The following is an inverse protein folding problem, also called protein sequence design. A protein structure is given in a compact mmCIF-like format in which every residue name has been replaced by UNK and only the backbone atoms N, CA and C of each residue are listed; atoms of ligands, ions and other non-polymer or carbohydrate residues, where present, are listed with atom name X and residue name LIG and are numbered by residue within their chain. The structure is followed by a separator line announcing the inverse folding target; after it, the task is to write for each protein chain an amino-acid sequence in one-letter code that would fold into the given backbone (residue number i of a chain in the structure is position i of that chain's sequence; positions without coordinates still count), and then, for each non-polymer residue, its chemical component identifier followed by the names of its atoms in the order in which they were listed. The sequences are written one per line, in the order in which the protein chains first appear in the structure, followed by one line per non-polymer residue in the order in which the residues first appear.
data_IF_596992650836
#
_entry.id   IF_596992650836
#
_cell.length_a   1.000
_cell.length_b   1.000
_cell.length_c   1.000
_cell.angle_alpha   90.00
_cell.angle_beta   90.00
_cell.angle_gamma   90.00
#
_symmetry.space_group_name_H-M   'P 1'
#
loop_
_entity.id
_entity.type
_entity.pdbx_description
1 polymer ?
#
# COMPACT_ATOMS: atom_id res chain seq x y z
N UNK A 1 -5.58 8.26 -21.21
CA UNK A 1 -5.78 7.53 -20.06
C UNK A 1 -5.26 8.48 -18.90
N UNK A 2 -5.79 9.03 -17.48
CA UNK A 2 -5.79 9.98 -16.74
C UNK A 2 -4.40 9.81 -15.82
N UNK A 3 -3.72 10.01 -16.16
CA UNK A 3 -1.94 10.30 -15.11
C UNK A 3 -2.56 10.61 -13.93
N UNK A 4 -2.55 9.75 -12.70
CA UNK A 4 -2.42 10.12 -11.67
C UNK A 4 -1.76 11.02 -10.91
N UNK A 5 -1.56 12.09 -10.57
CA UNK A 5 -0.50 13.27 -10.22
C UNK A 5 0.15 12.65 -8.59
N UNK A 6 1.48 12.95 -8.54
CA UNK A 6 1.85 12.43 -7.03
C UNK A 6 1.13 13.33 -5.78
N UNK A 7 0.42 14.37 -5.94
CA UNK A 7 -0.43 14.94 -5.53
C UNK A 7 -1.36 14.35 -5.03
N UNK A 8 -2.15 13.66 -6.18
CA UNK A 8 -3.38 12.92 -5.64
C UNK A 8 -3.13 11.25 -5.01
N UNK A 9 -1.86 10.77 -5.25
CA UNK A 9 -1.21 10.10 -4.71
C UNK A 9 -1.53 10.00 -3.30
N UNK A 10 -0.46 11.20 -2.63
CA UNK A 10 -0.75 11.39 -1.44
C UNK A 10 -1.57 11.76 -0.41
N UNK A 11 -2.65 12.20 -1.55
CA UNK A 11 -4.05 12.59 -0.75
C UNK A 11 -4.89 11.47 -0.58
N UNK A 12 -4.30 10.36 -1.90
CA UNK A 12 -5.51 9.51 -1.31
C UNK A 12 -5.05 7.94 -0.26
N UNK A 13 -3.44 7.95 0.10
CA UNK A 13 -2.81 7.78 0.94
C UNK A 13 -3.25 8.34 2.64
N UNK A 14 -3.44 9.83 2.37
CA UNK A 14 -3.95 10.44 3.70
C UNK A 14 -4.96 10.11 3.65
N UNK A 15 -5.71 9.68 2.62
CA UNK A 15 -7.13 9.52 3.17
C UNK A 15 -7.79 7.96 3.83
N UNK A 16 -6.63 7.12 2.72
CA UNK A 16 -7.34 5.25 3.38
C UNK A 16 -6.43 5.28 4.68
N UNK A 17 -5.37 5.82 4.83
CA UNK A 17 -4.32 5.24 6.32
C UNK A 17 -5.04 5.59 7.36
N UNK A 18 -5.70 7.25 7.91
CA UNK A 18 -6.16 7.52 8.83
C UNK A 18 -7.45 6.60 9.34
N UNK A 19 -8.23 6.41 7.58
CA UNK A 19 -9.04 6.05 8.13
C UNK A 19 -9.09 4.21 8.74
N UNK A 20 -8.26 3.40 8.50
CA UNK A 20 -7.70 2.11 8.89
C UNK A 20 -6.64 2.49 10.29
N UNK A 21 -6.41 3.53 10.52
CA UNK A 21 -5.80 3.71 12.12
C UNK A 21 -6.57 3.49 13.17
N UNK A 22 -6.16 3.16 14.34
CA UNK A 22 -6.79 2.52 15.45
C UNK A 22 -8.24 1.43 15.11
N UNK A 23 -8.54 1.45 13.83
CA UNK A 23 -9.01 0.32 13.72
C UNK A 23 -8.68 -0.88 13.34
N UNK A 24 -7.42 -1.26 12.91
CA UNK A 24 -6.41 -2.01 12.43
C UNK A 24 -5.52 -2.56 13.02
N UNK A 25 -4.96 -3.48 13.08
CA UNK A 25 -3.57 -3.32 13.80
C UNK A 25 -2.29 -2.85 13.06
N UNK A 26 -1.14 -2.35 13.55
CA UNK A 26 -0.28 -1.65 13.06
C UNK A 26 0.16 -2.34 11.66
N UNK A 27 0.85 -3.62 12.11
CA UNK A 27 1.44 -4.26 10.40
C UNK A 27 0.10 -4.50 9.86
N UNK A 28 -1.36 -4.53 9.93
CA UNK A 28 -2.20 -4.53 8.61
C UNK A 28 -2.15 -3.50 8.35
N UNK A 29 -2.30 -2.41 8.80
CA UNK A 29 -1.89 -0.92 7.84
C UNK A 29 -0.99 -0.55 7.33
N UNK A 30 0.07 -0.99 7.77
CA UNK A 30 1.85 -1.08 7.05
C UNK A 30 1.54 -1.90 5.58
N UNK A 31 0.93 -3.45 6.05
CA UNK A 31 1.08 -3.88 4.48
C UNK A 31 -0.09 -3.35 3.77
N UNK A 32 -0.97 -2.72 3.87
CA UNK A 32 -2.18 -2.26 2.67
C UNK A 32 -1.49 -0.66 2.43
N UNK A 33 -0.79 -0.12 3.37
CA UNK A 33 0.45 0.93 2.52
C UNK A 33 1.58 0.86 1.53
N UNK A 34 1.61 -0.39 1.84
CA UNK A 34 3.08 -1.00 1.00
C UNK A 34 2.35 -1.46 -0.30
N UNK A 35 1.24 -2.11 -0.46
CA UNK A 35 0.26 -2.98 -1.65
C UNK A 35 -0.04 -1.52 -2.16
N UNK A 36 -0.46 -0.24 -1.55
CA UNK A 36 -1.00 1.16 -2.33
C UNK A 36 0.33 1.61 -2.70
N UNK A 37 1.62 1.99 -2.06
CA UNK A 37 2.43 2.28 -2.99
C UNK A 37 2.98 1.57 -4.14
N UNK A 38 2.80 0.30 -4.15
CA UNK A 38 3.64 -0.61 -5.37
C UNK A 38 2.13 -0.48 -6.39
N UNK A 39 1.08 -0.46 -6.50
CA UNK A 39 -0.33 0.02 -7.53
C UNK A 39 0.27 1.40 -7.77
N UNK A 40 0.39 2.57 -7.09
CA UNK A 40 0.84 3.58 -7.46
C UNK A 40 1.99 4.05 -8.15
N UNK A 41 3.10 3.28 -7.75
CA UNK A 41 4.74 3.09 -8.56
C UNK A 41 4.04 2.24 -10.19
N UNK A 42 3.34 1.41 -10.30
CA UNK A 42 3.30 0.55 -11.60
C UNK A 42 2.13 1.17 -12.51
N UNK A 43 1.80 2.39 -11.70
CA UNK A 43 0.62 3.15 -12.87
C UNK A 43 1.13 4.26 -13.36
N UNK A 44 2.54 4.60 -13.13
CA UNK A 44 3.46 5.55 -13.85
C UNK A 44 3.70 4.87 -15.08
N UNK A 45 3.42 5.93 -16.56
CA UNK A 45 3.25 5.19 -17.80
C UNK A 45 4.74 5.08 -18.39
N UNK A 46 5.96 6.00 -17.63
CA UNK A 46 7.02 5.73 -18.24
C UNK A 46 7.73 5.25 -16.87
N UNK A 47 8.10 4.12 -17.05
CA UNK A 47 9.13 3.55 -15.86
C UNK A 47 10.18 3.80 -15.69
N UNK A 48 10.90 4.23 -14.53
CA UNK A 48 12.05 4.98 -14.20
C UNK A 48 12.84 3.85 -13.15
N UNK A 49 14.10 3.49 -13.08
CA UNK A 49 14.79 2.86 -12.26
C UNK A 49 14.80 2.84 -10.81
N UNK A 50 14.16 4.99 -10.85
CA UNK A 50 13.24 4.68 -9.05
C UNK A 50 12.45 3.86 -9.32
N UNK A 51 11.21 4.28 -9.88
CA UNK A 51 10.08 3.60 -9.65
C UNK A 51 9.97 2.44 -9.61
N UNK A 52 11.02 1.25 -10.45
CA UNK A 52 11.40 -0.07 -10.27
C UNK A 52 11.80 0.03 -8.86
N UNK A 53 12.62 0.38 -8.27
CA UNK A 53 13.13 0.38 -6.81
C UNK A 53 12.36 0.47 -5.87
N UNK A 54 11.00 1.86 -5.99
CA UNK A 54 10.31 1.92 -5.03
C UNK A 54 9.45 0.77 -4.96
N UNK A 55 8.75 0.04 -6.99
CA UNK A 55 8.40 -1.20 -6.76
C UNK A 55 8.77 -2.24 -5.56
N UNK A 56 10.16 -2.61 -6.09
CA UNK A 56 10.51 -3.60 -5.41
C UNK A 56 10.54 -3.47 -3.82
N UNK A 57 10.54 -2.13 -2.99
CA UNK A 57 10.73 -2.08 -1.84
C UNK A 57 9.67 -2.28 -1.18
N UNK A 58 8.28 -1.63 -1.87
CA UNK A 58 7.18 -1.56 -2.04
C UNK A 58 6.94 -3.24 -1.45
N UNK A 59 7.18 -4.31 -2.37
CA UNK A 59 6.76 -5.74 -2.54
C UNK A 59 7.65 -6.36 -1.22
N UNK A 60 8.65 -5.67 -1.35
CA UNK A 60 9.55 -6.44 -0.08
C UNK A 60 8.44 -5.86 1.33
N UNK A 61 8.41 -4.74 1.89
CA UNK A 61 7.58 -4.33 3.13
C UNK A 61 6.32 -5.29 2.86
N UNK A 62 5.99 -5.33 1.93
CA UNK A 62 4.27 -6.14 1.92
C UNK A 62 4.25 -7.49 2.28
N UNK A 63 5.44 -8.25 1.85
CA UNK A 63 6.14 -9.83 2.24
C UNK A 63 6.41 -9.67 3.52
N UNK A 64 6.73 -8.75 4.46
CA UNK A 64 7.14 -8.80 5.58
C UNK A 64 5.90 -8.80 6.52
N UNK A 65 4.87 -8.27 5.76
CA UNK A 65 4.06 -7.57 6.91
C UNK A 65 2.44 -8.88 6.12
N UNK A 66 2.16 -9.33 5.39
CA UNK A 66 1.59 -10.08 4.36
C UNK A 66 0.66 -10.59 5.82
N UNK A 67 1.05 -11.68 6.60
CA UNK A 67 0.64 -12.47 7.63
C UNK A 67 -0.39 -11.74 8.39
N UNK A 68 -0.17 -10.39 9.31
CA UNK A 68 -1.24 -9.32 9.50
C UNK A 68 -2.73 -9.30 8.55
N UNK A 69 -2.37 -9.59 7.26
CA UNK A 69 -3.61 -9.13 6.51
C UNK A 69 -4.50 -10.94 6.64
N UNK A 70 -3.79 -11.75 6.81
CA UNK A 70 -4.48 -13.36 7.01
C UNK A 70 -4.86 -13.30 8.22
N UNK A 71 -4.12 -12.85 9.45
CA UNK A 71 -4.56 -13.03 10.72
C UNK A 71 -6.06 -12.18 10.76
N UNK A 72 -6.06 -10.92 9.97
CA UNK A 72 -6.86 -9.76 10.44
C UNK A 72 -8.55 -10.60 9.55
N UNK A 73 -8.46 -11.53 8.31
CA UNK A 73 -9.16 -12.42 7.71
C UNK A 73 -9.71 -13.09 8.53
N UNK A 74 -9.17 -13.82 9.20
CA UNK A 74 -9.00 -15.41 10.36
C UNK A 74 -10.14 -14.68 11.29
N UNK A 75 -9.94 -13.44 11.85
CA UNK A 75 -10.64 -12.68 13.00
C UNK A 75 -12.42 -12.48 12.22
N UNK A 76 -12.44 -12.15 10.90
CA UNK A 76 -13.78 -11.70 10.59
C UNK A 76 -14.40 -12.87 10.35
N UNK A 77 -14.21 -14.21 10.44
CA UNK A 77 -14.97 -15.28 10.19
C UNK A 77 -15.03 -15.94 11.55
N UNK A 78 -14.73 -15.63 12.77
CA UNK A 78 -15.22 -16.26 13.83
C UNK A 78 -16.45 -15.71 14.34
#
# INVERSE_FOLDING_TARGET
VRQMTSREHHNIQHTIVPTIIGAAPPNFVRAIRAMINFIYAAQYPIQTARLINAMVCSLQEFHQYKDAVLDAEARSRV
#
